data_IF_416247487755
#
_entry.id   IF_416247487755
#
_cell.length_a   1.000
_cell.length_b   1.000
_cell.length_c   1.000
_cell.angle_alpha   90.00
_cell.angle_beta   90.00
_cell.angle_gamma   90.00
#
_symmetry.space_group_name_H-M   'P 1'
#
loop_
_entity.id
_entity.type
_entity.pdbx_description
1 polymer ?
#
# COMPACT_ATOMS: atom_id res chain seq x y z
N UNK A 1 -18.93 0.76 -20.74
CA UNK A 1 -19.67 -1.03 -20.40
C UNK A 1 -19.96 -1.55 -19.07
N UNK A 2 -18.48 -1.29 -18.11
CA UNK A 2 -18.77 -1.87 -17.07
C UNK A 2 -19.15 -1.40 -15.93
N UNK A 3 -18.90 0.36 -16.21
CA UNK A 3 -19.70 1.54 -14.88
C UNK A 3 -21.26 1.03 -15.21
N UNK A 4 -21.43 0.94 -16.49
CA UNK A 4 -23.24 1.28 -17.14
C UNK A 4 -24.01 0.00 -16.21
N UNK A 5 -23.15 -1.46 -16.51
CA UNK A 5 -23.35 -2.70 -15.65
C UNK A 5 -23.55 -2.80 -14.19
N UNK A 6 -22.46 -1.88 -13.45
CA UNK A 6 -22.31 -1.70 -11.90
C UNK A 6 -23.56 -0.93 -11.85
N UNK A 7 -23.70 0.27 -12.20
CA UNK A 7 -24.89 1.32 -12.09
C UNK A 7 -26.42 0.54 -12.17
N UNK A 8 -26.41 -0.06 -13.25
CA UNK A 8 -27.76 -1.21 -13.62
C UNK A 8 -27.73 -2.14 -12.25
N UNK A 9 -26.85 -2.54 -11.37
CA UNK A 9 -27.05 -3.23 -10.33
C UNK A 9 -26.98 -2.57 -9.47
N UNK A 10 -26.44 -1.49 -8.91
CA UNK A 10 -26.15 -1.34 -7.57
C UNK A 10 -27.02 0.11 -7.56
N UNK A 11 -27.25 0.89 -8.08
CA UNK A 11 -27.38 1.87 -8.56
C UNK A 11 -26.78 3.05 -8.56
N UNK A 12 -27.18 4.20 -9.42
CA UNK A 12 -26.05 4.90 -10.59
C UNK A 12 -25.29 5.77 -8.79
N UNK A 13 -26.40 6.16 -7.92
CA UNK A 13 -25.95 7.00 -6.79
C UNK A 13 -25.02 6.51 -5.98
N UNK A 14 -25.60 5.01 -5.38
CA UNK A 14 -24.27 4.23 -4.85
C UNK A 14 -22.68 3.84 -5.24
N UNK A 15 -22.59 3.92 -6.75
CA UNK A 15 -21.76 4.18 -7.63
C UNK A 15 -21.48 5.52 -7.81
N UNK A 16 -21.34 6.16 -7.83
CA UNK A 16 -21.01 7.42 -7.31
C UNK A 16 -20.28 7.58 -5.70
N UNK A 17 -20.90 7.04 -5.11
CA UNK A 17 -20.47 7.45 -3.64
C UNK A 17 -19.32 6.73 -3.79
N UNK A 18 -19.61 5.33 -4.21
CA UNK A 18 -18.74 4.45 -4.05
C UNK A 18 -17.33 4.14 -4.85
N UNK A 19 -17.42 4.38 -5.88
CA UNK A 19 -16.97 4.78 -7.33
C UNK A 19 -16.61 5.92 -7.52
N UNK A 20 -16.41 7.24 -7.07
CA UNK A 20 -16.37 8.77 -7.47
C UNK A 20 -15.89 8.91 -8.63
N UNK A 21 -14.64 7.89 -9.31
CA UNK A 21 -13.64 8.18 -10.46
C UNK A 21 -14.26 7.07 -11.63
N UNK A 22 -15.35 6.38 -11.38
CA UNK A 22 -15.65 5.08 -12.01
C UNK A 22 -14.86 3.98 -12.27
N UNK A 23 -15.87 2.71 -12.11
CA UNK A 23 -15.62 1.71 -11.43
C UNK A 23 -14.57 1.06 -12.19
N UNK A 24 -14.51 1.26 -13.71
CA UNK A 24 -13.41 1.04 -14.67
C UNK A 24 -12.26 1.51 -14.36
N UNK A 25 -12.08 2.64 -14.05
CA UNK A 25 -10.72 2.63 -13.36
C UNK A 25 -9.75 2.43 -12.04
N UNK A 26 -10.75 1.95 -11.60
CA UNK A 26 -10.65 1.37 -10.09
C UNK A 26 -9.76 -0.37 -10.56
N UNK A 27 -10.75 -0.83 -11.30
CA UNK A 27 -10.61 -2.14 -11.70
C UNK A 27 -9.23 -2.31 -12.46
N UNK A 28 -8.97 -1.42 -13.74
CA UNK A 28 -7.62 -1.65 -14.58
C UNK A 28 -6.51 -0.72 -13.80
N UNK A 29 -6.74 -0.50 -12.97
CA UNK A 29 -5.89 -0.05 -11.49
C UNK A 29 -5.23 -1.86 -10.78
N UNK A 30 -6.58 -2.40 -10.07
CA UNK A 30 -6.53 -3.44 -9.54
C UNK A 30 -5.88 -4.52 -10.56
N UNK A 31 -6.11 -4.60 -11.46
CA UNK A 31 -5.42 -5.66 -12.91
C UNK A 31 -3.69 -5.48 -12.91
N UNK A 32 -3.70 -4.01 -13.04
CA UNK A 32 -2.06 -3.79 -13.13
C UNK A 32 -1.32 -4.01 -11.86
N UNK A 33 -1.97 -4.10 -10.76
CA UNK A 33 -1.47 -4.61 -9.09
C UNK A 33 -1.31 -5.88 -9.12
N UNK A 34 -2.35 -6.52 -9.81
CA UNK A 34 -2.42 -7.94 -9.87
C UNK A 34 -1.33 -8.43 -10.76
N UNK A 35 -1.68 -8.11 -12.26
CA UNK A 35 -0.05 -8.33 -12.72
C UNK A 35 0.95 -8.24 -12.40
N UNK A 36 1.47 -7.31 -11.78
CA UNK A 36 2.46 -6.76 -11.14
C UNK A 36 3.09 -7.78 -9.91
N UNK A 37 2.03 -8.37 -9.26
CA UNK A 37 2.26 -8.77 -8.46
C UNK A 37 2.86 -10.39 -8.80
N UNK A 38 2.13 -10.73 -10.11
CA UNK A 38 2.05 -12.15 -10.33
C UNK A 38 3.81 -12.35 -11.30
N UNK A 39 3.86 -11.19 -12.02
CA UNK A 39 5.60 -11.28 -12.53
C UNK A 39 6.31 -11.30 -11.64
N UNK A 40 6.39 -10.51 -10.04
CA UNK A 40 7.37 -10.47 -9.49
C UNK A 40 7.14 -12.07 -8.57
N UNK A 41 6.00 -12.63 -8.10
CA UNK A 41 6.27 -14.22 -8.08
C UNK A 41 6.85 -14.88 -8.83
N UNK A 42 6.21 -14.68 -10.30
CA UNK A 42 7.13 -15.52 -11.13
C UNK A 42 8.44 -15.58 -11.38
N UNK A 43 8.95 -14.50 -11.28
CA UNK A 43 10.42 -13.90 -11.77
C UNK A 43 11.18 -14.04 -10.34
N UNK A 44 10.95 -13.99 -9.14
CA UNK A 44 11.70 -14.25 -7.91
C UNK A 44 11.42 -15.23 -7.11
N UNK A 45 10.22 -16.34 -6.83
CA UNK A 45 9.79 -16.94 -6.06
C UNK A 45 9.49 -16.14 -4.88
N UNK A 46 8.76 -14.82 -4.97
CA UNK A 46 8.92 -14.01 -3.31
C UNK A 46 7.56 -13.54 -4.13
N UNK A 47 6.75 -13.37 -2.41
CA UNK A 47 6.08 -12.64 -2.26
C UNK A 47 6.05 -11.01 -2.25
N UNK A 48 5.25 -10.18 -3.01
CA UNK A 48 5.14 -8.42 -3.29
C UNK A 48 4.58 -8.18 -1.58
N UNK A 49 5.51 -7.35 -1.48
CA UNK A 49 5.64 -7.01 0.49
C UNK A 49 6.34 -6.14 0.86
N UNK A 50 5.98 -5.21 1.70
CA UNK A 50 7.01 -3.94 2.12
C UNK A 50 7.39 -4.37 3.52
N UNK A 51 6.71 -5.10 4.59
CA UNK A 51 6.79 -4.81 5.89
C UNK A 51 7.83 -5.77 5.68
N UNK A 52 9.01 -6.11 5.65
CA UNK A 52 9.89 -6.61 5.56
C UNK A 52 11.29 -5.89 5.21
N UNK A 53 11.00 -4.56 4.56
CA UNK A 53 11.79 -3.82 3.77
C UNK A 53 12.68 -3.04 5.00
N UNK A 54 12.93 -2.59 5.99
CA UNK A 54 13.65 -1.88 7.08
C UNK A 54 14.53 -3.16 7.43
N UNK A 55 14.07 -4.10 7.95
CA UNK A 55 14.59 -5.33 8.52
C UNK A 55 15.88 -6.27 7.41
N UNK A 56 15.48 -5.95 5.90
CA UNK A 56 16.30 -6.25 5.40
C UNK A 56 17.37 -5.38 4.89
N UNK A 57 17.21 -3.78 4.73
CA UNK A 57 17.84 -2.87 4.73
C UNK A 57 18.67 -2.62 5.75
N UNK A 58 18.75 -2.79 7.05
CA UNK A 58 19.51 -3.52 8.02
C UNK A 58 20.25 -4.46 7.84
N UNK A 59 20.35 -5.34 7.11
CA UNK A 59 21.08 -5.98 6.72
C UNK A 59 22.13 -6.31 6.30
N UNK A 60 22.30 -5.06 5.91
CA UNK A 60 23.73 -4.75 4.67
C UNK A 60 24.44 -3.70 5.84
N UNK A 61 24.73 -3.21 7.02
CA UNK A 61 24.74 -2.75 8.14
C UNK A 61 24.89 -3.21 9.68
N UNK A 62 23.99 -4.31 9.64
CA UNK A 62 23.96 -5.09 10.68
C UNK A 62 24.72 -6.61 10.78
N UNK A 63 25.17 -6.68 11.51
CA UNK A 63 25.37 -8.66 11.46
C UNK A 63 24.38 -9.52 12.57
N UNK A 64 23.61 -8.75 12.87
CA UNK A 64 22.57 -9.83 13.98
C UNK A 64 21.90 -10.87 13.33
N UNK A 65 22.21 -11.65 14.08
CA UNK A 65 20.92 -13.26 13.26
C UNK A 65 19.69 -12.45 12.82
N UNK A 66 19.01 -12.11 13.47
CA UNK A 66 18.00 -11.33 13.20
C UNK A 66 17.84 -10.93 12.00
N UNK A 67 18.67 -9.99 11.02
CA UNK A 67 18.95 -9.11 9.90
C UNK A 67 19.61 -9.90 9.04
N UNK A 68 20.75 -10.83 9.47
CA UNK A 68 21.05 -11.89 8.29
C UNK A 68 19.86 -12.76 7.73
N UNK A 69 18.97 -13.33 7.96
CA UNK A 69 17.93 -14.26 7.76
C UNK A 69 17.31 -13.45 6.32
N UNK A 70 17.15 -12.07 6.37
CA UNK A 70 16.86 -11.31 4.95
C UNK A 70 17.57 -11.33 4.27
N UNK A 71 19.08 -11.55 4.16
CA UNK A 71 20.00 -11.31 3.52
C UNK A 71 20.24 -11.78 1.99
N UNK A 72 19.29 -12.90 1.59
CA UNK A 72 18.71 -13.83 0.34
C UNK A 72 17.82 -13.51 -0.53
N UNK A 73 17.33 -12.23 0.17
CA UNK A 73 15.79 -11.19 -0.28
C UNK A 73 16.01 -9.66 -0.87
N UNK A 74 17.36 -9.25 0.43
CA UNK A 74 17.61 -8.02 0.81
C UNK A 74 17.46 -6.92 -0.55
N UNK A 75 18.29 -7.46 -1.72
CA UNK A 75 18.65 -6.56 -3.17
C UNK A 75 17.34 -6.53 -4.15
N UNK A 76 16.48 -7.69 -3.87
CA UNK A 76 14.82 -7.42 -4.20
C UNK A 76 14.32 -6.51 -3.69
N UNK A 77 14.51 -6.43 -2.72
CA UNK A 77 13.58 -6.09 -1.68
C UNK A 77 13.75 -4.30 -2.03
N UNK A 78 15.23 -3.96 -2.39
CA UNK A 78 15.17 -2.48 -2.84
C UNK A 78 14.84 -2.27 -3.94
N UNK A 79 14.87 -2.83 -5.03
CA UNK A 79 14.24 -3.10 -6.29
C UNK A 79 12.94 -2.42 -6.53
N UNK A 80 12.19 -3.13 -5.55
CA UNK A 80 10.40 -3.27 -5.14
C UNK A 80 10.34 -1.99 -4.84
N UNK A 81 11.06 -1.67 -3.55
CA UNK A 81 10.57 -0.10 -3.00
C UNK A 81 10.91 0.86 -3.97
N UNK A 82 12.28 0.97 -4.49
CA UNK A 82 12.57 1.72 -5.21
C UNK A 82 11.67 1.77 -6.93
N UNK A 83 10.82 1.05 -7.04
CA UNK A 83 9.92 0.78 -8.28
C UNK A 83 8.85 1.61 -7.95
N UNK A 84 8.63 1.09 -6.54
CA UNK A 84 7.31 1.85 -6.23
C UNK A 84 7.55 2.99 -6.36
N UNK A 85 8.77 3.93 -5.29
CA UNK A 85 8.50 5.37 -5.19
C UNK A 85 8.97 5.44 -6.73
N UNK A 86 9.49 5.11 -7.66
CA UNK A 86 9.96 5.59 -8.99
C UNK A 86 8.41 5.37 -9.91
N UNK A 87 7.81 4.81 -9.66
CA UNK A 87 6.55 4.51 -10.37
C UNK A 87 5.52 6.06 -9.97
N UNK A 88 5.30 6.34 -8.36
CA UNK A 88 4.58 7.29 -7.80
C UNK A 88 5.21 8.62 -8.18
N UNK A 89 6.96 8.89 -8.64
CA UNK A 89 7.44 9.90 -8.89
C UNK A 89 7.22 9.90 -10.17
N UNK A 90 7.07 9.17 -11.26
CA UNK A 90 6.66 9.49 -12.59
C UNK A 90 5.33 9.47 -13.04
N UNK A 91 4.72 8.98 -12.00
CA UNK A 91 3.29 9.63 -12.45
C UNK A 91 2.69 11.15 -12.37
N UNK A 92 3.56 11.34 -10.37
CA UNK A 92 3.62 12.74 -10.51
C UNK A 92 4.31 13.43 -11.44
N UNK A 93 5.64 13.29 -11.94
CA UNK A 93 6.38 14.25 -12.85
C UNK A 93 5.56 14.12 -14.28
N UNK A 94 4.59 13.31 -15.22
CA UNK A 94 3.95 13.28 -16.27
C UNK A 94 2.60 13.51 -15.83
N UNK A 95 1.58 13.21 -15.23
CA UNK A 95 0.50 14.05 -14.97
C UNK A 95 0.11 14.87 -13.96
N UNK A 96 0.71 15.10 -13.15
CA UNK A 96 0.70 16.69 -12.25
C UNK A 96 1.89 18.12 -12.25
N UNK A 97 2.55 17.98 -13.40
CA UNK A 97 3.08 18.59 -14.39
C UNK A 97 4.03 19.85 -14.09
N UNK A 98 4.25 19.40 -12.90
CA UNK A 98 5.44 19.96 -12.69
C UNK A 98 7.02 19.38 -12.09
N UNK A 99 7.99 19.39 -12.74
CA UNK A 99 9.37 18.35 -12.74
C UNK A 99 9.83 18.77 -11.31
N UNK A 100 9.98 20.40 -11.08
CA UNK A 100 10.34 21.04 -10.08
C UNK A 100 9.59 21.07 -8.55
N UNK A 101 8.28 20.51 -8.78
CA UNK A 101 7.67 20.68 -7.48
C UNK A 101 8.25 19.71 -6.51
N UNK A 102 8.91 19.05 -6.56
CA UNK A 102 9.86 17.75 -5.86
C UNK A 102 10.65 18.83 -5.15
N UNK A 103 11.11 19.86 -5.36
CA UNK A 103 11.71 20.91 -4.37
C UNK A 103 11.01 21.88 -4.38
N UNK A 104 10.02 22.42 -5.00
CA UNK A 104 9.45 24.10 -4.44
C UNK A 104 7.95 24.05 -3.88
N UNK A 105 7.55 22.04 -3.80
CA UNK A 105 6.39 21.91 -3.49
C UNK A 105 7.10 20.81 -2.15
N UNK A 106 7.12 21.76 -1.04
CA UNK A 106 7.73 21.08 0.35
C UNK A 106 6.55 20.21 0.57
N UNK A 107 6.68 19.47 0.25
CA UNK A 107 5.85 17.97 0.60
C UNK A 107 4.39 18.51 1.37
N UNK A 108 3.76 19.00 0.56
CA UNK A 108 2.12 19.76 1.21
C UNK A 108 1.43 18.34 1.31
N UNK A 109 1.68 17.64 2.39
CA UNK A 109 0.66 17.65 3.22
C UNK A 109 0.35 17.98 4.14
N UNK A 110 -1.19 18.77 4.67
CA UNK A 110 -1.17 19.18 5.81
C UNK A 110 -1.43 18.27 6.91
N UNK A 111 -0.92 17.01 6.75
CA UNK A 111 -0.95 16.04 8.04
C UNK A 111 1.42 16.39 8.55
N UNK A 112 0.59 17.17 9.86
CA UNK A 112 2.38 17.41 10.28
C UNK A 112 2.91 16.14 10.58
N UNK A 113 4.36 16.94 10.55
CA UNK A 113 5.49 15.27 10.34
C UNK A 113 5.46 14.61 11.13
N UNK A 114 5.22 15.07 12.63
CA UNK A 114 5.24 14.05 14.23
C UNK A 114 4.37 13.11 14.07
N UNK A 115 3.37 13.66 13.20
CA UNK A 115 1.94 12.17 12.84
C UNK A 115 1.98 11.21 11.97
N UNK A 116 2.98 11.66 10.75
CA UNK A 116 3.71 10.80 9.71
C UNK A 116 4.56 10.08 10.48
N UNK A 117 4.85 10.69 11.34
CA UNK A 117 6.46 9.79 12.04
C UNK A 117 6.16 8.79 13.20
N UNK A 118 4.94 9.27 14.08
CA UNK A 118 4.24 8.33 15.24
C UNK A 118 3.44 7.65 14.42
N UNK A 119 2.73 7.69 13.05
CA UNK A 119 2.09 6.87 12.77
C UNK A 119 2.72 6.18 11.67
N UNK A 120 3.54 5.77 11.23
CA UNK A 120 4.80 5.19 10.57
C UNK A 120 5.70 3.93 11.97
N UNK A 121 5.79 4.54 12.84
CA UNK A 121 6.52 4.06 14.13
C UNK A 121 4.59 2.87 14.27
N UNK A 122 3.75 2.95 14.25
CA UNK A 122 2.75 2.30 14.77
C UNK A 122 2.18 1.21 14.29
N UNK A 123 2.34 1.57 12.43
CA UNK A 123 2.11 1.15 10.85
C UNK A 123 3.11 -0.15 11.17
N UNK A 124 4.53 0.14 11.61
CA UNK A 124 6.06 -0.56 11.86
C UNK A 124 5.67 -1.54 12.58
N UNK A 125 5.37 -1.30 14.00
CA UNK A 125 5.04 -2.41 14.95
C UNK A 125 3.73 -3.29 14.97
N UNK A 126 2.70 -2.53 14.39
CA UNK A 126 1.64 -3.41 13.34
C UNK A 126 1.31 -4.34 12.69
N UNK A 127 2.35 -3.65 11.44
CA UNK A 127 2.43 -4.68 10.30
C UNK A 127 3.74 -5.97 11.08
N UNK A 128 4.48 -6.02 12.09
CA UNK A 128 5.31 -6.61 12.35
C UNK A 128 4.39 -7.36 13.09
N UNK A 129 3.54 -7.13 14.09
CA UNK A 129 2.42 -8.34 15.13
C UNK A 129 1.86 -9.09 14.47
N UNK A 130 1.26 -8.47 13.52
CA UNK A 130 0.10 -8.96 12.01
C UNK A 130 0.68 -9.93 11.15
N UNK A 131 2.10 -10.21 11.49
CA UNK A 131 3.35 -10.66 10.42
C UNK A 131 2.93 -10.45 9.11
N UNK A 132 3.03 -9.24 8.54
CA UNK A 132 2.92 -8.70 7.04
C UNK A 132 2.23 -7.59 7.02
N UNK A 133 1.94 -6.80 6.10
CA UNK A 133 1.15 -5.54 5.74
C UNK A 133 0.13 -5.42 4.49
N UNK A 134 -0.63 -4.95 4.35
CA UNK A 134 -1.86 -4.30 3.38
C UNK A 134 -1.28 -5.33 2.14
N UNK A 135 0.22 -4.89 1.88
CA UNK A 135 0.42 -5.49 0.48
C UNK A 135 0.14 -7.35 0.65
N UNK A 136 1.20 -7.41 1.40
CA UNK A 136 1.50 -9.24 1.75
C UNK A 136 0.55 -9.40 2.10
N UNK A 137 -0.68 -9.72 2.84
CA UNK A 137 -2.14 -10.22 3.38
C UNK A 137 -2.70 -9.34 2.52
N UNK A 138 -3.57 -8.21 2.03
CA UNK A 138 -4.46 -8.35 1.23
C UNK A 138 -4.56 -8.21 -0.46
N UNK A 139 -2.79 -7.99 -0.71
CA UNK A 139 -2.98 -8.14 -2.14
C UNK A 139 -2.38 -9.80 -2.49
N UNK A 140 -1.61 -10.02 -2.10
CA UNK A 140 -0.83 -11.44 -2.21
C UNK A 140 -1.62 -12.49 -1.77
N UNK A 141 -1.95 -12.02 0.01
CA UNK A 141 -2.85 -13.45 0.78
C UNK A 141 -4.36 -13.51 0.37
N UNK A 142 -4.96 -12.45 0.26
CA UNK A 142 -6.04 -12.40 -0.59
C UNK A 142 -6.36 -13.50 -1.87
N UNK A 143 -5.30 -12.91 -2.68
CA UNK A 143 -5.21 -13.56 -4.19
C UNK A 143 -4.99 -15.06 -3.84
N UNK A 144 -4.41 -15.33 -3.00
CA UNK A 144 -4.40 -17.12 -2.93
C UNK A 144 -5.32 -17.59 -1.80
N UNK A 145 -5.84 -16.89 -1.28
CA UNK A 145 -7.11 -17.83 -0.30
C UNK A 145 -6.87 -18.29 0.90
N UNK A 146 -5.78 -17.56 1.53
CA UNK A 146 -5.77 -17.57 2.68
C UNK A 146 -6.78 -17.14 3.68
N UNK A 147 -7.06 -18.10 4.71
CA UNK A 147 -7.89 -17.85 5.62
C UNK A 147 -7.34 -16.86 6.72
N UNK A 148 -6.17 -17.08 7.01
CA UNK A 148 -5.35 -15.86 8.11
C UNK A 148 -5.23 -14.46 7.31
N UNK A 149 -5.01 -14.40 6.20
CA UNK A 149 -4.65 -13.12 5.62
C UNK A 149 -6.63 -12.39 5.17
N UNK A 150 -7.23 -13.46 5.09
CA UNK A 150 -8.82 -12.71 4.74
C UNK A 150 -9.11 -11.91 6.25
N UNK A 151 -8.90 -12.77 6.90
CA UNK A 151 -9.20 -12.35 8.66
C UNK A 151 -8.30 -10.87 8.74
N UNK A 152 -6.83 -11.25 9.03
CA UNK A 152 -6.22 -10.08 9.03
C UNK A 152 -6.56 -9.03 8.50
N UNK A 153 -6.82 -8.99 7.38
CA UNK A 153 -7.66 -8.01 6.39
C UNK A 153 -8.79 -7.63 6.65
N UNK A 154 -9.60 -8.10 6.86
CA UNK A 154 -11.15 -7.85 7.61
C UNK A 154 -10.81 -7.16 8.79
N UNK A 155 -9.65 -7.11 9.73
CA UNK A 155 -9.53 -6.37 11.26
C UNK A 155 -9.07 -5.58 10.68
N UNK A 156 -7.96 -5.33 9.92
CA UNK A 156 -7.00 -4.30 9.86
C UNK A 156 -8.00 -2.93 9.15
N UNK A 157 -8.91 -3.43 8.35
CA UNK A 157 -9.77 -2.56 7.36
C UNK A 157 -11.03 -2.13 8.54
N UNK A 158 -11.69 -2.77 9.08
CA UNK A 158 -12.52 -2.58 10.36
C UNK A 158 -12.36 -1.54 11.10
N UNK A 159 -10.80 -1.84 11.71
CA UNK A 159 -9.75 -0.79 12.58
C UNK A 159 -9.82 0.38 12.32
N UNK A 160 -8.95 0.30 11.04
CA UNK A 160 -8.83 1.74 10.16
C UNK A 160 -9.68 2.34 9.91
N UNK A 161 -10.91 1.92 9.39
CA UNK A 161 -12.60 2.97 9.45
C UNK A 161 -12.73 3.32 10.71
N UNK A 162 -13.02 2.42 12.04
CA UNK A 162 -13.29 2.70 13.15
C UNK A 162 -12.66 3.88 13.57
N UNK A 163 -10.74 4.06 13.54
CA UNK A 163 -10.14 4.86 13.70
C UNK A 163 -10.33 6.28 12.83
N UNK A 164 -10.46 5.91 11.72
CA UNK A 164 -10.24 7.26 10.68
C UNK A 164 -12.12 8.36 11.13
N UNK A 165 -12.51 7.58 11.26
CA UNK A 165 -14.02 7.82 11.64
C UNK A 165 -14.15 8.80 13.30
N UNK A 166 -13.37 8.08 14.06
CA UNK A 166 -13.31 8.46 15.29
C UNK A 166 -11.99 9.84 15.36
N UNK A 167 -10.92 9.99 14.54
CA UNK A 167 -10.26 11.00 14.44
C UNK A 167 -10.67 11.98 13.95
N UNK A 168 -11.70 11.20 12.63
CA UNK A 168 -12.13 13.18 12.24
C UNK A 168 -13.66 12.78 13.17
N UNK A 169 -14.37 12.93 13.62
CA UNK A 169 -15.68 13.05 14.54
C UNK A 169 -14.69 13.76 16.01
N UNK A 170 -13.55 13.89 16.12
CA UNK A 170 -12.79 14.87 17.36
C UNK A 170 -12.38 15.85 16.59
N UNK A 171 -12.28 15.76 15.07
CA UNK A 171 -12.07 17.41 14.35
C UNK A 171 -10.55 17.36 14.11
N UNK A 172 -10.11 16.26 14.16
CA UNK A 172 -8.41 16.27 13.79
C UNK A 172 -8.32 16.84 12.73
N UNK A 173 -8.31 17.52 12.21
CA UNK A 173 -8.16 17.98 10.39
C UNK A 173 -7.27 16.81 9.77
N UNK A 174 -7.50 16.06 8.57
CA UNK A 174 -6.39 15.46 7.74
C UNK A 174 -5.61 16.48 6.80
#
# INVERSE_FOLDING_TARGET
MIDAAVADLLGAQTVDALFPNGVSRYAIGGLFVGLGTVLIYLGTGITAGASTFLESTLSYVSGRSRFAQYRPSRDWRIVFTVGIIGGAAAYAVIYQGDPWSIAGSGWTTEVSAWRLFVGGILVGIGTRVGKGCTSGHGICGVGSVSRTSLVGVATFLVVAIVTANAVSALGVGL
#
